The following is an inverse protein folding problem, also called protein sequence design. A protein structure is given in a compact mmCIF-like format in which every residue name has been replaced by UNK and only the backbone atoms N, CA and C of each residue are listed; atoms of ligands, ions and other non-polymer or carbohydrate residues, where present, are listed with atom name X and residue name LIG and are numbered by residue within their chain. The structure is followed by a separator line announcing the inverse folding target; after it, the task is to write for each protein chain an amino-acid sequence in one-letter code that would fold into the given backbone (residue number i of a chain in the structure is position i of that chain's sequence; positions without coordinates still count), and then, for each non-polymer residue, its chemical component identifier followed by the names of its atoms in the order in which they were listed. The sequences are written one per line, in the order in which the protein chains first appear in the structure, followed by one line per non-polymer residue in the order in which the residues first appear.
data_IF_808107535559
#
_entry.id   IF_808107535559
#
_cell.length_a   1.000
_cell.length_b   1.000
_cell.length_c   1.000
_cell.angle_alpha   90.00
_cell.angle_beta   90.00
_cell.angle_gamma   90.00
#
_symmetry.space_group_name_H-M   'P 1'
#
loop_
_entity.id
_entity.type
_entity.pdbx_description
1 polymer ?
#
# COMPACT_ATOMS: atom_id res chain seq x y z
N UNK A 1 -53.70 -10.35 -11.35
CA UNK A 1 -51.98 -9.81 -11.47
C UNK A 1 -51.94 -9.28 -10.64
N UNK A 2 -51.50 -9.89 -9.45
CA UNK A 2 -50.67 -9.23 -8.07
C UNK A 2 -49.85 -8.82 -8.47
N UNK A 3 -49.51 -7.19 -7.83
CA UNK A 3 -48.31 -6.72 -7.59
C UNK A 3 -47.39 -7.42 -6.11
N UNK A 4 -45.95 -7.41 -7.11
CA UNK A 4 -45.26 -7.76 -5.40
C UNK A 4 -45.19 -6.53 -4.52
N UNK A 5 -45.39 -6.93 -3.38
CA UNK A 5 -45.29 -6.10 -2.22
C UNK A 5 -44.10 -5.67 -1.87
N UNK A 6 -43.44 -4.60 -2.61
CA UNK A 6 -41.86 -4.32 -1.68
C UNK A 6 -41.72 -3.90 -0.06
N UNK A 7 -41.33 -5.33 0.44
CA UNK A 7 -41.06 -5.50 2.00
C UNK A 7 -40.29 -4.21 2.40
N UNK A 8 -41.13 -3.20 3.50
CA UNK A 8 -40.09 -2.09 3.93
C UNK A 8 -38.79 -2.69 4.62
N UNK A 9 -38.57 -3.62 4.97
CA UNK A 9 -37.83 -4.11 5.83
C UNK A 9 -36.24 -4.37 4.31
N UNK A 10 -36.30 -4.67 3.26
CA UNK A 10 -35.61 -4.92 2.18
C UNK A 10 -34.98 -3.63 1.70
N UNK A 11 -36.09 -2.58 1.58
CA UNK A 11 -35.47 -1.38 1.64
C UNK A 11 -34.33 -0.50 2.99
N UNK A 12 -34.92 -0.85 3.97
CA UNK A 12 -34.00 -0.35 4.96
C UNK A 12 -32.64 -1.59 5.29
N UNK A 13 -32.40 -2.51 4.86
CA UNK A 13 -31.51 -3.50 4.45
C UNK A 13 -30.45 -2.79 3.17
N UNK A 14 -30.95 -2.35 2.09
CA UNK A 14 -30.06 -2.06 0.98
C UNK A 14 -29.65 -0.71 1.66
N UNK A 15 -30.67 -0.08 2.48
CA UNK A 15 -30.17 1.47 3.07
C UNK A 15 -29.39 1.08 3.74
N UNK A 16 -29.01 0.71 4.76
CA UNK A 16 -28.05 0.08 6.01
C UNK A 16 -27.18 -0.20 4.93
N UNK A 17 -26.83 -0.63 3.91
CA UNK A 17 -26.02 -1.69 2.90
C UNK A 17 -25.40 -0.29 2.32
N UNK A 18 -26.03 0.20 2.08
CA UNK A 18 -25.40 1.66 1.19
C UNK A 18 -24.77 2.94 2.34
N UNK A 19 -25.29 2.72 3.23
CA UNK A 19 -25.17 3.60 4.45
C UNK A 19 -23.60 3.16 5.17
N UNK A 20 -22.84 1.54 5.09
CA UNK A 20 -21.83 1.12 5.69
C UNK A 20 -20.87 1.30 4.39
N UNK A 21 -21.71 1.09 3.34
CA UNK A 21 -20.42 1.08 1.78
C UNK A 21 -20.07 2.94 2.18
N UNK A 22 -21.20 3.49 2.45
CA UNK A 22 -20.29 4.69 2.35
C UNK A 22 -19.37 5.46 3.59
N UNK A 23 -18.98 3.96 4.35
CA UNK A 23 -17.95 4.00 5.46
C UNK A 23 -17.04 3.70 5.33
N UNK A 24 -16.95 2.88 4.62
CA UNK A 24 -15.53 1.60 3.80
C UNK A 24 -14.96 2.27 2.26
N UNK A 25 -13.69 2.70 1.95
CA UNK A 25 -13.51 3.33 0.96
C UNK A 25 -12.86 1.96 0.61
N UNK A 26 -13.29 2.11 -1.02
CA UNK A 26 -12.76 1.06 -1.71
C UNK A 26 -11.67 0.57 -1.77
N UNK A 27 -10.27 1.36 -1.36
CA UNK A 27 -9.22 1.28 -0.95
C UNK A 27 -9.05 0.17 0.15
N UNK A 28 -10.15 0.49 1.56
CA UNK A 28 -9.74 -0.31 2.43
C UNK A 28 -10.35 -1.75 2.18
N UNK A 29 -11.24 -2.24 0.89
CA UNK A 29 -11.25 -3.45 0.18
C UNK A 29 -10.22 -3.97 -0.01
N UNK A 30 -9.08 -3.52 -0.41
CA UNK A 30 -7.54 -4.13 -0.93
C UNK A 30 -6.37 -3.69 -0.23
N UNK A 31 -6.72 -3.70 1.62
CA UNK A 31 -5.99 -3.64 2.18
C UNK A 31 -6.08 -3.88 3.20
N UNK A 32 -4.85 -4.90 3.55
CA UNK A 32 -5.01 -5.99 5.08
C UNK A 32 -3.91 -5.24 5.74
N UNK A 33 -4.67 -4.48 6.87
CA UNK A 33 -3.61 -4.19 7.95
C UNK A 33 -3.12 -5.18 9.17
N UNK A 34 -2.05 -5.15 9.77
CA UNK A 34 -1.80 -5.60 10.96
C UNK A 34 -2.50 -5.31 12.11
N UNK A 35 -3.01 -6.08 13.17
CA UNK A 35 -3.55 -4.91 14.58
C UNK A 35 -2.80 -4.01 15.14
N UNK A 36 -2.97 -3.16 15.82
CA UNK A 36 -2.50 -2.27 16.37
C UNK A 36 -2.36 -3.48 17.74
N UNK A 37 -0.73 -2.87 18.18
CA UNK A 37 -0.43 -3.19 19.40
C UNK A 37 -0.10 -2.37 20.64
N UNK A 38 -0.60 -2.34 22.11
CA UNK A 38 -0.22 -1.66 23.07
C UNK A 38 1.55 -1.34 23.01
N UNK A 39 1.84 -0.21 23.47
CA UNK A 39 2.88 0.15 23.16
C UNK A 39 3.86 -0.78 24.48
N UNK A 40 4.91 -1.26 23.77
CA UNK A 40 6.11 -2.24 24.50
C UNK A 40 6.88 -1.40 25.47
N UNK A 41 7.27 -1.54 26.71
CA UNK A 41 8.73 -0.87 26.87
C UNK A 41 9.89 -1.42 25.92
N UNK A 42 10.24 0.07 25.85
CA UNK A 42 11.64 -0.19 24.51
C UNK A 42 11.17 0.26 23.00
N UNK A 43 9.84 0.13 22.65
CA UNK A 43 9.42 0.52 21.33
C UNK A 43 9.53 1.43 20.78
N UNK A 44 10.04 2.86 21.72
CA UNK A 44 9.86 4.10 20.76
C UNK A 44 10.92 4.76 21.11
N UNK A 45 12.34 3.46 21.42
CA UNK A 45 13.62 3.55 21.89
C UNK A 45 14.23 3.06 20.07
N UNK A 46 13.83 1.63 19.74
CA UNK A 46 13.93 0.88 18.78
C UNK A 46 13.28 1.64 17.46
N UNK A 47 12.46 2.30 17.46
CA UNK A 47 11.55 3.16 16.16
C UNK A 47 12.78 4.69 16.28
N UNK A 48 12.68 4.97 17.34
CA UNK A 48 14.22 5.88 17.22
C UNK A 48 15.57 5.74 16.53
N UNK A 49 15.63 4.63 16.86
CA UNK A 49 17.28 4.22 16.52
C UNK A 49 16.61 3.60 14.79
N UNK A 50 15.73 3.19 14.25
CA UNK A 50 15.66 3.10 12.87
C UNK A 50 15.49 4.07 12.29
N UNK A 51 14.39 5.38 12.73
CA UNK A 51 14.39 6.57 12.55
C UNK A 51 16.12 7.30 11.95
N UNK A 52 16.91 6.96 13.29
CA UNK A 52 18.44 8.04 13.05
C UNK A 52 18.70 7.19 11.91
N UNK A 53 19.08 6.07 11.76
CA UNK A 53 19.70 4.84 10.52
C UNK A 53 18.99 5.79 9.54
N UNK A 54 18.18 5.34 8.97
CA UNK A 54 17.41 6.07 8.09
C UNK A 54 17.74 7.18 8.22
N UNK A 55 17.40 8.18 8.75
CA UNK A 55 18.29 9.61 8.45
C UNK A 55 19.76 9.90 7.65
N UNK A 56 20.31 9.09 8.64
CA UNK A 56 21.43 9.06 8.49
C UNK A 56 21.96 8.38 6.96
N UNK A 57 22.03 7.08 6.65
CA UNK A 57 22.30 6.52 5.73
C UNK A 57 21.47 6.49 4.25
N UNK A 58 20.36 7.33 4.60
CA UNK A 58 19.58 7.78 3.00
C UNK A 58 19.30 8.93 2.78
N UNK A 59 20.04 10.11 3.62
CA UNK A 59 20.45 11.24 3.16
C UNK A 59 21.30 11.38 1.75
N UNK A 60 21.88 10.83 0.96
CA UNK A 60 22.41 10.82 -0.27
C UNK A 60 21.23 10.80 -1.08
N UNK A 61 20.43 9.53 -0.55
CA UNK A 61 19.28 9.56 -2.00
C UNK A 61 18.13 10.82 -1.69
N UNK A 62 18.34 12.03 -1.50
CA UNK A 62 17.93 12.87 -1.43
C UNK A 62 18.17 13.64 -3.22
N UNK A 63 19.19 13.25 -3.48
CA UNK A 63 19.41 12.98 -5.07
C UNK A 63 18.95 12.07 -5.67
N UNK A 64 18.00 12.06 -6.50
CA UNK A 64 17.29 11.10 -6.88
C UNK A 64 18.46 10.16 -7.96
N UNK A 65 18.99 10.67 -8.60
CA UNK A 65 20.58 9.92 -9.39
C UNK A 65 21.07 9.37 -8.83
N UNK A 66 21.38 9.78 -7.31
CA UNK A 66 22.17 8.68 -6.70
C UNK A 66 21.76 7.12 -6.11
N UNK A 67 20.22 7.48 -6.32
CA UNK A 67 19.42 6.59 -6.45
C UNK A 67 19.35 5.76 -7.20
N UNK A 68 19.29 6.57 -8.54
CA UNK A 68 19.59 5.40 -9.80
C UNK A 68 20.43 4.68 -10.15
N UNK A 69 21.75 5.73 -9.94
CA UNK A 69 23.31 4.96 -9.66
C UNK A 69 23.41 4.00 -8.89
N UNK A 70 23.15 4.20 -7.46
CA UNK A 70 23.08 2.72 -6.96
C UNK A 70 22.59 1.50 -7.36
N UNK A 71 21.44 1.72 -8.07
CA UNK A 71 20.50 0.37 -9.04
C UNK A 71 19.32 0.55 -8.58
N UNK A 72 18.45 1.54 -7.74
CA UNK A 72 17.26 1.64 -7.72
C UNK A 72 16.73 1.92 -8.93
N UNK A 73 15.49 1.73 -9.28
CA UNK A 73 14.01 1.52 -10.15
C UNK A 73 13.14 1.78 -10.17
N UNK A 74 12.39 2.73 -10.70
CA UNK A 74 10.90 2.97 -10.32
C UNK A 74 10.18 1.47 -11.18
N UNK A 75 10.07 1.12 -9.87
CA UNK A 75 9.40 -0.25 -9.79
C UNK A 75 7.82 -0.26 -10.46
N UNK A 76 7.00 0.32 -10.45
CA UNK A 76 5.68 0.70 -10.63
C UNK A 76 5.48 2.13 -11.42
N UNK A 77 5.20 1.91 -12.61
CA UNK A 77 4.79 3.22 -13.50
C UNK A 77 3.21 3.76 -13.41
N UNK A 78 2.95 3.54 -12.05
CA UNK A 78 1.77 4.60 -12.14
C UNK A 78 2.19 5.64 -12.19
N UNK A 79 2.12 6.26 -13.13
CA UNK A 79 2.47 8.04 -13.88
C UNK A 79 1.76 8.77 -12.98
N UNK A 80 0.60 8.24 -12.37
CA UNK A 80 -0.59 9.22 -11.27
C UNK A 80 -0.06 9.07 -9.82
N UNK A 81 0.51 8.07 -9.11
CA UNK A 81 0.96 8.10 -8.19
C UNK A 81 1.74 9.14 -7.25
N UNK A 82 1.33 9.98 -6.44
CA UNK A 82 2.07 10.61 -5.57
C UNK A 82 2.86 10.62 -5.10
N UNK A 83 3.24 9.72 -4.39
CA UNK A 83 4.13 9.00 -4.04
C UNK A 83 5.23 8.06 -5.34
N UNK A 84 5.73 7.83 -5.67
CA UNK A 84 6.52 7.03 -6.64
C UNK A 84 7.83 6.39 -5.44
N UNK A 85 8.15 4.96 -6.26
CA UNK A 85 8.43 4.15 -5.50
C UNK A 85 9.37 3.45 -6.24
N UNK A 86 10.87 3.76 -5.72
CA UNK A 86 12.47 3.39 -6.66
C UNK A 86 12.42 2.31 -5.61
N UNK A 87 12.90 0.60 -6.73
CA UNK A 87 12.81 0.01 -5.53
C UNK A 87 14.14 -0.87 -6.58
N UNK A 88 14.78 -1.63 -4.91
CA UNK A 88 16.22 -2.06 -5.48
C UNK A 88 15.79 -3.93 -5.44
N UNK A 89 15.84 -4.35 -6.27
CA UNK A 89 15.75 -5.61 -6.22
C UNK A 89 16.75 -6.43 -5.08
N UNK A 90 18.10 -6.43 -5.54
CA UNK A 90 19.07 -7.16 -4.17
C UNK A 90 18.39 -6.98 -2.93
N UNK A 91 17.67 -5.77 -2.56
CA UNK A 91 17.42 -5.51 -1.22
C UNK A 91 16.13 -5.82 -0.84
N UNK A 92 15.02 -6.04 -2.08
CA UNK A 92 13.66 -6.95 -1.51
C UNK A 92 14.18 -8.02 -1.51
N UNK A 93 15.09 -8.72 -1.99
CA UNK A 93 15.56 -9.98 -1.70
C UNK A 93 15.86 -10.30 -0.34
N UNK A 94 16.92 -9.64 0.24
CA UNK A 94 17.23 -9.25 1.58
C UNK A 94 16.82 -9.24 2.78
N UNK A 95 15.55 -8.32 2.34
CA UNK A 95 14.65 -8.29 3.18
C UNK A 95 13.43 -9.37 4.07
N UNK A 96 13.67 -10.09 2.85
CA UNK A 96 13.25 -11.84 3.61
C UNK A 96 13.73 -11.81 5.04
N UNK A 97 15.12 -11.64 5.10
CA UNK A 97 15.85 -12.03 6.38
C UNK A 97 15.35 -11.06 7.14
N UNK A 98 14.97 -9.86 7.31
CA UNK A 98 14.61 -8.74 8.73
C UNK A 98 14.55 -7.37 7.81
N UNK A 99 14.33 -6.72 8.91
CA UNK A 99 15.40 -5.21 8.14
C UNK A 99 16.09 -4.77 8.69
N UNK A 100 16.69 -3.94 7.87
CA UNK A 100 17.74 -2.95 7.87
C UNK A 100 17.59 -1.88 7.17
N UNK A 101 17.41 -1.03 8.58
CA UNK A 101 17.15 0.58 8.12
C UNK A 101 17.69 1.30 6.95
N UNK A 102 19.18 0.81 6.88
CA UNK A 102 19.94 1.73 5.61
C UNK A 102 19.43 0.62 4.37
N UNK A 103 19.14 -0.42 4.14
CA UNK A 103 18.87 -0.96 2.88
C UNK A 103 17.16 -1.43 2.77
N UNK A 104 16.59 0.03 2.90
CA UNK A 104 15.42 -0.41 2.37
C UNK A 104 14.89 -1.28 1.06
N UNK A 105 13.46 -1.90 1.07
CA UNK A 105 13.25 -2.34 -0.17
C UNK A 105 13.11 -1.48 -1.09
N UNK A 106 12.37 -0.30 -0.54
CA UNK A 106 11.72 0.79 -2.16
C UNK A 106 12.38 2.12 -0.98
N UNK A 107 12.67 3.57 -2.15
CA UNK A 107 13.09 4.47 -1.68
C UNK A 107 11.51 4.78 -2.20
N UNK A 108 11.07 6.41 -1.23
CA UNK A 108 9.68 6.54 -1.71
C UNK A 108 10.31 7.92 -1.89
N UNK A 109 9.64 8.50 -3.07
CA UNK A 109 9.80 9.89 -3.96
C UNK A 109 8.67 11.01 -4.11
N UNK A 110 7.94 11.75 -3.25
CA UNK A 110 7.08 12.54 -3.56
C UNK A 110 7.33 13.78 -4.81
N UNK A 111 6.35 13.46 -5.93
CA UNK A 111 6.43 14.06 -7.21
C UNK A 111 5.39 15.63 -6.66
N UNK A 112 6.16 16.47 -7.36
CA UNK A 112 5.55 17.60 -7.24
C UNK A 112 5.19 18.07 -8.61
N UNK A 113 4.45 19.23 -8.76
CA UNK A 113 3.46 19.70 -10.21
C UNK A 113 4.70 19.91 -10.86
N UNK A 114 5.45 20.34 -10.88
CA UNK A 114 6.51 20.79 -12.16
C UNK A 114 7.55 19.28 -12.30
N UNK A 115 7.29 18.30 -11.84
CA UNK A 115 7.71 17.04 -12.08
C UNK A 115 8.77 16.66 -10.86
N UNK A 116 10.11 17.51 -10.04
CA UNK A 116 10.95 17.35 -9.44
C UNK A 116 10.31 16.12 -8.32
N UNK A 117 11.49 15.13 -7.79
CA UNK A 117 10.95 14.32 -6.62
C UNK A 117 11.89 14.80 -5.43
N UNK A 118 11.20 14.83 -4.72
CA UNK A 118 11.88 15.20 -3.23
C UNK A 118 11.88 13.74 -2.14
N UNK A 119 12.63 13.16 -2.10
CA UNK A 119 13.07 11.94 -0.94
C UNK A 119 11.99 12.42 0.42
N UNK A 120 10.68 11.13 0.59
CA UNK A 120 10.05 11.54 1.43
C UNK A 120 9.95 10.29 2.32
N UNK A 121 10.55 9.26 2.50
CA UNK A 121 11.09 7.98 3.14
C UNK A 121 11.24 6.59 2.03
N UNK A 122 11.04 5.42 3.05
CA UNK A 122 10.92 4.53 2.19
C UNK A 122 10.22 3.38 2.59
N UNK A 123 10.23 2.35 2.04
CA UNK A 123 9.50 0.87 2.23
C UNK A 123 10.50 -0.12 2.72
N UNK A 124 10.12 -0.93 3.39
CA UNK A 124 10.36 -1.64 3.88
C UNK A 124 9.29 -3.14 3.80
N UNK A 125 9.76 -4.09 3.47
CA UNK A 125 9.29 -5.72 3.07
C UNK A 125 9.36 -6.54 3.90
N UNK A 126 8.22 -7.95 4.22
CA UNK A 126 8.54 -8.71 4.52
C UNK A 126 7.56 -9.66 3.75
N UNK A 127 8.18 -11.61 3.62
CA UNK A 127 7.36 -12.43 3.13
C UNK A 127 6.01 -12.90 3.21
N UNK A 128 4.90 -12.86 3.17
CA UNK A 128 3.55 -12.92 2.78
C UNK A 128 3.20 -13.80 4.15
N UNK A 129 4.16 -14.95 4.09
CA UNK A 129 3.55 -15.73 5.69
C UNK A 129 4.55 -15.40 6.80
N UNK A 130 4.69 -14.06 7.18
CA UNK A 130 5.54 -13.79 8.23
C UNK A 130 4.49 -13.32 9.00
N UNK A 131 4.57 -14.03 10.47
CA UNK A 131 4.11 -13.36 11.39
C UNK A 131 4.02 -12.44 11.89
N UNK A 132 3.10 -11.81 12.66
CA UNK A 132 3.05 -10.25 13.45
C UNK A 132 3.70 -10.67 14.61
N UNK A 133 4.18 -11.59 15.56
CA UNK A 133 5.42 -11.54 16.00
C UNK A 133 6.77 -11.37 15.25
N UNK A 134 7.07 -11.75 14.45
CA UNK A 134 8.29 -11.67 13.10
C UNK A 134 8.10 -10.23 12.83
N UNK A 135 6.81 -9.58 12.62
CA UNK A 135 6.67 -8.21 12.05
C UNK A 135 7.25 -7.24 13.15
N UNK A 136 6.58 -7.59 14.20
CA UNK A 136 6.93 -6.45 15.62
C UNK A 136 8.50 -6.62 15.65
N UNK A 137 8.82 -7.93 15.70
CA UNK A 137 10.27 -7.82 16.25
C UNK A 137 11.36 -6.83 15.17
N UNK A 138 10.57 -6.62 13.60
CA UNK A 138 11.21 -6.11 12.65
C UNK A 138 11.12 -4.85 12.80
N UNK A 139 9.78 -4.14 13.21
CA UNK A 139 8.99 -2.70 13.31
C UNK A 139 8.11 -3.11 14.89
N UNK A 140 8.11 -2.15 15.42
CA UNK A 140 6.90 -2.48 16.46
C UNK A 140 5.59 -2.36 16.09
N UNK A 141 4.91 -3.07 16.10
CA UNK A 141 3.16 -2.89 15.77
C UNK A 141 2.52 -2.31 16.31
N UNK A 142 3.35 -1.68 17.62
CA UNK A 142 2.34 -0.02 18.67
C UNK A 142 3.10 1.05 17.82
N UNK A 143 3.88 0.98 16.90
CA UNK A 143 4.54 2.21 16.19
C UNK A 143 3.76 2.36 15.10
N UNK A 144 4.39 1.30 13.96
CA UNK A 144 3.53 1.29 12.67
C UNK A 144 2.45 0.07 11.98
N UNK A 145 1.99 0.23 11.49
CA UNK A 145 0.92 -1.00 10.83
C UNK A 145 1.79 -1.32 9.53
N UNK A 146 2.24 -2.88 9.43
CA UNK A 146 2.55 -3.01 8.08
C UNK A 146 0.58 -3.71 7.22
N UNK A 147 1.41 -3.60 6.15
CA UNK A 147 0.29 -3.89 5.38
C UNK A 147 0.22 -4.62 4.18
N UNK A 148 -0.68 -5.54 3.39
CA UNK A 148 -0.76 -5.97 2.35
C UNK A 148 -2.18 -5.87 1.53
N UNK A 149 -1.38 -5.58 -0.16
CA UNK A 149 -2.49 -5.06 -0.99
C UNK A 149 -3.09 -6.84 -1.47
N UNK A 150 -4.42 -6.85 -1.03
CA UNK A 150 -5.63 -8.11 -1.41
C UNK A 150 -6.26 -7.31 -2.34
N UNK A 151 -6.93 -9.00 -2.50
CA UNK A 151 -8.01 -8.50 -3.65
C UNK A 151 -8.03 -7.75 -4.46
N UNK A 152 -7.07 -7.87 -5.24
CA UNK A 152 -7.28 -6.61 -6.76
C UNK A 152 -7.28 -7.24 -8.10
N UNK A 153 -8.50 -6.99 -8.41
CA UNK A 153 -8.76 -7.12 -9.78
C UNK A 153 -7.87 -6.19 -10.83
N UNK A 154 -6.59 -7.13 -11.31
CA UNK A 154 -5.76 -6.35 -12.66
C UNK A 154 -6.54 -6.49 -13.99
N UNK A 155 -5.98 -5.82 -15.19
CA UNK A 155 -6.68 -6.20 -16.69
C UNK A 155 -5.76 -7.09 -16.77
N UNK A 156 -5.90 -7.37 -18.06
CA UNK A 156 -5.44 -8.35 -18.76
C UNK A 156 -4.08 -8.06 -19.43
N UNK A 157 -3.24 -9.24 -19.75
CA UNK A 157 -1.78 -8.56 -19.47
C UNK A 157 -1.61 -7.72 -21.29
N UNK A 158 -2.33 -8.36 -22.21
CA UNK A 158 -2.32 -8.05 -23.82
C UNK A 158 -3.03 -6.36 -23.61
N UNK A 159 -3.91 -6.19 -22.76
CA UNK A 159 -4.25 -4.92 -22.64
C UNK A 159 -4.41 -4.02 -21.65
N UNK A 160 -3.14 -4.14 -20.45
CA UNK A 160 -3.34 -3.81 -19.56
C UNK A 160 -2.87 -2.15 -19.35
N UNK A 161 -2.10 -1.30 -20.39
CA UNK A 161 -2.28 0.18 -20.67
C UNK A 161 -3.38 0.32 -20.77
N UNK A 162 -4.58 -0.16 -21.76
CA UNK A 162 -5.41 0.94 -22.30
C UNK A 162 -6.43 0.45 -21.24
N UNK A 163 -6.74 -0.68 -20.27
CA UNK A 163 -7.53 -1.18 -20.01
C UNK A 163 -7.51 -0.66 -18.33
N UNK A 164 -6.62 0.03 -17.39
CA UNK A 164 -6.14 0.75 -16.12
C UNK A 164 -6.93 1.87 -16.61
N UNK A 165 -7.38 2.42 -17.01
CA UNK A 165 -8.05 3.66 -17.46
C UNK A 165 -9.39 3.27 -17.36
N UNK A 166 -10.13 1.99 -17.25
CA UNK A 166 -11.72 1.89 -17.52
C UNK A 166 -12.39 2.47 -16.57
N UNK A 167 -12.73 3.26 -16.34
CA UNK A 167 -14.39 3.87 -15.03
C UNK A 167 -15.94 2.89 -15.67
N UNK A 168 -16.45 2.87 -14.62
CA UNK A 168 -17.88 2.13 -14.92
C UNK A 168 -18.60 2.97 -13.33
N UNK A 169 -19.54 4.03 -13.95
CA UNK A 169 -20.42 4.74 -12.75
C UNK A 169 -19.18 5.98 -12.25
N UNK A 170 -18.38 6.20 -12.52
CA UNK A 170 -17.29 7.41 -12.17
C UNK A 170 -16.18 6.84 -11.46
N UNK A 171 -16.13 5.06 -11.19
CA UNK A 171 -15.36 4.31 -10.44
C UNK A 171 -14.73 3.84 -11.57
N UNK A 172 -12.72 3.19 -10.48
CA UNK A 172 -11.82 2.59 -11.48
C UNK A 172 -12.47 1.17 -11.71
N UNK A 173 -12.56 0.38 -12.80
CA UNK A 173 -12.44 -1.13 -12.80
C UNK A 173 -11.92 -1.90 -11.91
N UNK A 174 -10.12 -1.47 -12.23
CA UNK A 174 -9.00 -1.88 -11.71
C UNK A 174 -8.32 -0.99 -10.71
N UNK A 175 -7.31 -2.06 -10.17
CA UNK A 175 -6.57 -1.61 -9.35
C UNK A 175 -7.38 -1.20 -7.95
N UNK A 176 -6.53 -0.49 -7.26
CA UNK A 176 -6.52 -0.15 -5.46
C UNK A 176 -7.96 0.34 -4.81
N UNK A 177 -8.61 1.00 -6.22
CA UNK A 177 -9.56 1.83 -6.18
C UNK A 177 -10.89 1.41 -6.49
N UNK A 178 -10.78 0.26 -7.20
CA UNK A 178 -11.80 -0.55 -7.47
C UNK A 178 -12.65 -0.64 -6.42
N UNK A 179 -14.07 -1.15 -7.02
CA UNK A 179 -15.07 -1.38 -5.49
C UNK A 179 -15.38 -2.78 -6.01
N UNK A 180 -14.61 -3.83 -6.99
CA UNK A 180 -14.04 -5.21 -7.03
C UNK A 180 -13.11 -5.87 -6.51
N UNK A 181 -13.85 -6.80 -5.52
CA UNK A 181 -12.92 -7.29 -4.02
C UNK A 181 -13.40 -8.72 -4.21
N UNK A 182 -13.66 -9.51 -5.14
CA UNK A 182 -14.04 -10.55 -5.16
C UNK A 182 -13.65 -11.01 -6.78
N UNK A 183 -12.93 -12.37 -6.51
CA UNK A 183 -12.44 -13.35 -8.12
C UNK A 183 -13.67 -13.34 -8.82
N UNK A 184 -14.90 -13.54 -8.75
CA UNK A 184 -16.18 -13.63 -9.41
C UNK A 184 -16.51 -12.60 -10.21
N UNK A 185 -16.56 -11.46 -9.40
CA UNK A 185 -16.62 -10.09 -9.79
C UNK A 185 -15.61 -9.65 -10.96
N UNK A 186 -14.47 -9.71 -10.31
CA UNK A 186 -13.26 -9.69 -11.32
C UNK A 186 -13.29 -10.37 -12.70
N UNK A 187 -13.53 -12.24 -12.60
CA UNK A 187 -13.76 -12.15 -13.69
C UNK A 187 -15.17 -12.05 -14.88
N UNK A 188 -16.07 -11.38 -14.17
CA UNK A 188 -17.21 -10.59 -14.67
C UNK A 188 -16.51 -9.77 -15.48
N UNK A 189 -16.20 -8.49 -15.70
CA UNK A 189 -15.09 -7.91 -16.04
C UNK A 189 -14.13 -7.97 -16.87
N UNK A 190 -13.65 -9.56 -17.18
CA UNK A 190 -12.90 -9.84 -17.94
C UNK A 190 -11.15 -9.73 -17.33
N UNK A 191 -11.56 -9.35 -16.26
CA UNK A 191 -10.05 -8.94 -14.94
C UNK A 191 -9.19 -10.33 -14.92
N UNK A 192 -7.93 -10.06 -14.29
CA UNK A 192 -7.37 -11.12 -13.21
C UNK A 192 -6.81 -10.98 -11.30
N UNK A 193 -7.86 -11.64 -11.85
CA UNK A 193 -7.99 -12.00 -9.52
C UNK A 193 -6.99 -12.24 -8.92
N UNK A 194 -6.47 -11.19 -7.97
CA UNK A 194 -4.79 -11.38 -7.47
C UNK A 194 -5.67 -11.13 -5.95
N UNK A 195 -5.63 -12.67 -5.00
CA UNK A 195 -5.80 -12.34 -3.42
C UNK A 195 -4.60 -11.49 -3.00
N UNK A 196 -3.55 -12.17 -3.18
CA UNK A 196 -2.80 -11.30 -2.57
C UNK A 196 -1.49 -10.95 -3.77
N UNK A 197 -1.27 -9.63 -4.02
CA UNK A 197 -0.28 -9.26 -4.73
C UNK A 197 1.10 -8.82 -4.19
N UNK A 198 1.47 -9.02 -3.37
CA UNK A 198 2.84 -8.50 -1.95
C UNK A 198 2.90 -9.37 -1.24
N UNK A 199 3.81 -9.23 -0.57
CA UNK A 199 4.16 -9.43 0.64
C UNK A 199 3.84 -7.90 2.01
N UNK A 200 4.09 -8.48 2.71
CA UNK A 200 4.32 -7.10 3.98
C UNK A 200 4.90 -5.76 3.75
N UNK A 201 4.42 -4.57 3.72
CA UNK A 201 4.86 -3.30 3.31
C UNK A 201 4.51 -2.68 4.68
N UNK A 202 5.39 -1.53 5.39
CA UNK A 202 5.94 -0.70 5.57
C UNK A 202 6.12 0.32 4.89
N UNK A 203 5.76 1.82 5.19
CA UNK A 203 6.11 3.18 4.75
C UNK A 203 6.36 3.59 5.94
N UNK A 204 8.06 4.17 6.23
CA UNK A 204 8.10 4.81 7.18
C UNK A 204 8.38 6.02 6.62
N UNK A 205 8.02 7.56 6.28
CA UNK A 205 8.11 8.77 6.03
C UNK A 205 9.31 9.56 6.91
N UNK A 206 10.33 8.97 6.95
CA UNK A 206 11.68 9.65 7.71
C UNK A 206 11.94 11.45 6.63
N UNK A 207 11.80 11.11 5.80
CA UNK A 207 11.87 13.25 5.67
C UNK A 207 11.08 13.92 5.21
N UNK A 208 9.63 13.45 5.44
CA UNK A 208 8.31 14.41 5.35
C UNK A 208 8.30 15.06 6.40
N UNK A 209 7.69 15.88 6.55
CA UNK A 209 6.96 16.63 7.80
C UNK A 209 5.61 16.20 8.16
N UNK A 210 5.69 15.86 9.71
CA UNK A 210 4.96 14.99 10.27
C UNK A 210 4.97 13.90 11.06
N UNK A 211 4.08 13.02 11.79
CA UNK A 211 4.41 11.54 12.19
C UNK A 211 5.08 10.57 10.99
N UNK A 212 6.46 10.42 11.00
CA UNK A 212 7.11 9.59 9.88
C UNK A 212 6.61 7.93 9.81
N UNK A 213 5.46 7.72 10.87
CA UNK A 213 5.09 6.01 11.21
C UNK A 213 3.46 6.06 10.12
N UNK A 214 3.34 7.17 10.45
CA UNK A 214 1.55 7.61 9.82
C UNK A 214 1.35 8.31 8.28
N UNK A 215 2.24 6.76 7.87
CA UNK A 215 1.70 7.27 6.29
C UNK A 215 0.67 7.55 6.30
N UNK A 216 -0.18 8.49 5.82
CA UNK A 216 -1.35 8.38 5.04
C UNK A 216 -1.34 7.78 3.98
N UNK A 217 -2.33 7.00 3.46
CA UNK A 217 -2.77 6.56 2.05
C UNK A 217 -4.06 6.53 1.93
N UNK A 218 -4.29 8.26 1.57
CA UNK A 218 -5.36 9.37 1.49
C UNK A 218 -5.14 9.32 -0.30
#
# INVERSE_FOLDING_TARGET
MATPEQHPDEHAAMAAEHAMAGMVSNEDLHMRLTPLRSPAPGDSTRAAEILAVMRRELARYRDVHAAEAAGFRNFIPAAAAPVQHFTKLRWAFQARNGLDPARPTSLLYQRAADGSLTLAGAMFTAPPQTSDAELDARLPLSIARWHQHINWCLPPLADARRRWAETTNGQPVFGPKSPIATAEACEAVGGRFRPRLFGWMVHVMAFSDGDPWNAHHH
#
